data_IF_953503964417
#
_entry.id   IF_953503964417
#
_cell.length_a   1.000
_cell.length_b   1.000
_cell.length_c   1.000
_cell.angle_alpha   90.00
_cell.angle_beta   90.00
_cell.angle_gamma   90.00
#
_symmetry.space_group_name_H-M   'P 1'
#
loop_
_entity.id
_entity.type
_entity.pdbx_description
1 polymer ?
#
# COMPACT_ATOMS: atom_id res chain seq x y z
N UNK A 1 -38.08 -8.70 -43.36
CA UNK A 1 -37.31 -9.76 -42.37
C UNK A 1 -36.14 -9.52 -42.05
N UNK A 2 -34.86 -8.69 -42.63
CA UNK A 2 -33.87 -8.61 -41.93
C UNK A 2 -33.92 -7.00 -41.28
N UNK A 3 -34.49 -6.29 -41.40
CA UNK A 3 -34.71 -5.42 -40.61
C UNK A 3 -35.57 -5.74 -39.36
N UNK A 4 -36.41 -6.20 -39.44
CA UNK A 4 -37.03 -6.83 -37.38
C UNK A 4 -35.99 -7.59 -36.82
N UNK A 5 -35.11 -8.23 -37.04
CA UNK A 5 -34.30 -9.17 -36.40
C UNK A 5 -33.37 -8.55 -35.76
N UNK A 6 -32.85 -6.95 -36.68
CA UNK A 6 -31.72 -5.96 -35.74
C UNK A 6 -32.59 -4.98 -34.77
N UNK A 7 -33.85 -5.10 -34.82
CA UNK A 7 -34.11 -4.26 -33.52
C UNK A 7 -34.74 -4.99 -32.12
N UNK A 8 -34.84 -5.82 -32.33
CA UNK A 8 -35.01 -6.91 -31.34
C UNK A 8 -34.40 -7.63 -30.62
N UNK A 9 -32.58 -7.40 -31.27
CA UNK A 9 -31.42 -7.42 -30.10
C UNK A 9 -31.14 -6.09 -29.57
N UNK A 10 -31.04 -4.89 -30.36
CA UNK A 10 -31.17 -3.61 -29.72
C UNK A 10 -31.79 -3.51 -28.56
N UNK A 11 -32.96 -4.33 -28.59
CA UNK A 11 -34.10 -3.67 -26.90
C UNK A 11 -33.52 -4.67 -26.21
N UNK A 12 -33.08 -5.98 -26.72
CA UNK A 12 -32.44 -6.75 -25.39
C UNK A 12 -31.49 -6.66 -25.26
N UNK A 13 -30.62 -5.57 -25.70
CA UNK A 13 -29.65 -4.91 -24.69
C UNK A 13 -29.50 -4.09 -24.24
N UNK A 14 -30.42 -3.48 -24.31
CA UNK A 14 -30.82 -1.47 -23.88
C UNK A 14 -31.77 -2.28 -22.16
N UNK A 15 -32.58 -3.32 -22.12
CA UNK A 15 -33.23 -3.64 -21.01
C UNK A 15 -32.50 -4.49 -20.05
N UNK A 16 -31.14 -4.93 -20.60
CA UNK A 16 -30.01 -6.02 -19.50
C UNK A 16 -29.71 -4.71 -19.04
N UNK A 17 -29.03 -3.60 -19.71
CA UNK A 17 -28.33 -2.53 -18.65
C UNK A 17 -29.20 -1.72 -17.99
N UNK A 18 -30.57 -1.62 -18.28
CA UNK A 18 -31.00 -0.90 -17.61
C UNK A 18 -31.42 -1.50 -16.57
N UNK A 19 -31.94 -3.14 -16.57
CA UNK A 19 -31.97 -3.80 -14.95
C UNK A 19 -30.56 -4.01 -14.91
N UNK A 20 -28.96 -3.83 -14.87
CA UNK A 20 -27.79 -3.89 -14.13
C UNK A 20 -27.94 -2.20 -13.47
N UNK A 21 -28.43 -1.32 -13.98
CA UNK A 21 -28.31 0.18 -13.70
C UNK A 21 -29.81 0.19 -12.87
N UNK A 22 -30.56 -0.48 -12.50
CA UNK A 22 -31.46 -0.29 -11.75
C UNK A 22 -31.03 -1.31 -10.33
N UNK A 23 -30.50 -2.27 -10.55
CA UNK A 23 -30.13 -3.41 -9.26
C UNK A 23 -29.13 -2.82 -8.79
N UNK A 24 -28.09 -1.60 -9.16
CA UNK A 24 -26.86 -1.01 -8.74
C UNK A 24 -27.27 0.09 -7.79
N UNK A 25 -28.47 0.91 -8.42
CA UNK A 25 -29.04 1.57 -7.61
C UNK A 25 -29.71 1.50 -6.05
N UNK A 26 -30.56 0.24 -6.40
CA UNK A 26 -31.56 0.17 -5.68
C UNK A 26 -30.79 -0.77 -4.26
N UNK A 27 -29.29 -1.28 -4.69
CA UNK A 27 -28.84 -1.47 -3.78
C UNK A 27 -27.82 -0.60 -2.89
N UNK A 28 -27.30 0.41 -3.11
CA UNK A 28 -26.87 1.32 -2.74
C UNK A 28 -27.85 2.35 -2.39
N UNK A 29 -29.22 2.60 -2.46
CA UNK A 29 -30.07 3.33 -1.80
C UNK A 29 -31.05 2.41 -0.69
N UNK A 30 -30.53 1.08 -0.94
CA UNK A 30 -31.33 0.89 0.52
C UNK A 30 -30.77 0.85 1.40
N UNK A 31 -29.00 0.15 1.50
CA UNK A 31 -28.58 0.51 2.44
C UNK A 31 -28.53 1.92 3.25
N UNK A 32 -28.14 3.10 2.20
CA UNK A 32 -28.40 4.77 2.81
C UNK A 32 -29.56 4.79 3.61
N UNK A 33 -30.87 3.85 3.31
CA UNK A 33 -31.84 4.34 3.44
C UNK A 33 -32.31 3.34 5.07
N UNK A 34 -31.14 2.48 5.44
CA UNK A 34 -31.38 1.40 6.54
C UNK A 34 -30.65 2.40 7.34
N UNK A 35 -29.56 3.14 6.78
CA UNK A 35 -28.43 3.76 7.90
C UNK A 35 -29.47 4.82 7.92
N UNK A 36 -30.06 5.54 7.42
CA UNK A 36 -30.72 6.85 8.15
C UNK A 36 -32.01 6.52 8.77
N UNK A 37 -33.06 5.11 8.87
CA UNK A 37 -33.62 4.82 9.77
C UNK A 37 -33.03 5.00 11.27
N UNK A 38 -31.54 3.97 10.89
CA UNK A 38 -31.25 3.47 12.21
C UNK A 38 -30.35 4.83 12.82
N UNK A 39 -29.87 5.96 12.47
CA UNK A 39 -30.04 6.89 12.82
C UNK A 39 -30.44 7.56 13.71
N UNK A 40 -32.05 7.54 13.59
CA UNK A 40 -32.43 7.96 14.83
C UNK A 40 -33.29 7.32 16.16
N UNK A 41 -32.35 6.30 16.72
CA UNK A 41 -31.53 5.25 17.82
C UNK A 41 -30.82 5.46 18.48
N UNK A 42 -30.76 6.47 19.97
CA UNK A 42 -30.20 7.17 20.18
C UNK A 42 -29.72 6.32 21.50
N UNK A 43 -28.53 5.93 21.80
CA UNK A 43 -27.65 5.29 22.88
C UNK A 43 -28.00 5.85 24.05
N UNK A 44 -28.66 5.62 25.19
CA UNK A 44 -29.04 6.03 26.13
C UNK A 44 -27.91 6.89 27.01
N UNK A 45 -26.87 5.99 27.30
CA UNK A 45 -25.87 6.42 27.97
C UNK A 45 -24.89 7.67 27.49
N UNK A 46 -24.39 7.62 26.24
CA UNK A 46 -23.62 8.31 25.22
C UNK A 46 -24.47 9.51 24.61
N UNK A 47 -26.04 9.34 24.66
CA UNK A 47 -26.50 10.27 24.12
C UNK A 47 -26.81 10.66 22.20
N UNK A 48 -25.57 9.95 21.93
CA UNK A 48 -25.30 10.11 20.73
C UNK A 48 -25.97 9.24 19.70
N UNK A 49 -26.62 9.19 18.09
CA UNK A 49 -27.16 7.73 17.75
C UNK A 49 -26.01 6.98 17.31
N UNK A 50 -27.14 5.52 17.06
CA UNK A 50 -26.21 4.65 16.93
C UNK A 50 -25.28 4.25 15.80
N UNK A 51 -25.40 5.31 14.92
CA UNK A 51 -24.72 5.36 13.17
C UNK A 51 -23.92 6.42 13.62
N UNK A 52 -24.01 7.75 13.95
CA UNK A 52 -22.66 8.20 14.36
C UNK A 52 -21.72 7.88 15.23
N UNK A 53 -22.18 7.10 16.44
CA UNK A 53 -21.30 6.32 17.19
C UNK A 53 -20.62 5.05 16.79
N UNK A 54 -20.70 4.76 15.51
CA UNK A 54 -20.41 3.31 15.16
C UNK A 54 -20.73 2.26 15.07
N UNK A 55 -21.70 2.23 15.79
CA UNK A 55 -22.32 1.00 16.76
C UNK A 55 -22.80 0.02 15.11
N UNK A 56 -22.51 0.65 13.84
CA UNK A 56 -23.00 -0.60 13.28
C UNK A 56 -22.18 -0.67 12.28
N UNK A 57 -21.51 -1.96 12.36
CA UNK A 57 -20.65 -2.53 11.71
C UNK A 57 -20.57 -3.18 10.50
N UNK A 58 -22.13 -3.88 10.33
CA UNK A 58 -22.30 -4.32 8.41
C UNK A 58 -23.83 -4.13 8.16
N UNK A 59 -24.09 -3.45 7.20
CA UNK A 59 -25.41 -4.13 7.01
C UNK A 59 -25.36 -4.38 5.40
N UNK A 60 -26.46 -6.05 5.42
CA UNK A 60 -26.61 -6.29 4.47
C UNK A 60 -28.11 -6.52 3.96
N UNK A 61 -28.01 -6.45 2.79
CA UNK A 61 -29.62 -6.65 2.19
C UNK A 61 -29.56 -7.45 0.79
N UNK A 62 -29.91 -8.76 1.01
CA UNK A 62 -30.22 -9.36 -0.40
C UNK A 62 -31.08 -10.26 0.32
N UNK A 63 -31.75 -11.21 -0.95
CA UNK A 63 -32.60 -11.95 -1.55
C UNK A 63 -34.12 -11.72 -0.10
N UNK A 64 -34.55 -10.18 -0.26
CA UNK A 64 -35.40 -9.92 0.95
C UNK A 64 -35.08 -10.36 2.12
N UNK A 65 -33.83 -10.69 2.51
CA UNK A 65 -33.51 -10.45 3.93
C UNK A 65 -32.40 -9.05 4.16
N UNK A 66 -32.99 -8.25 5.18
CA UNK A 66 -31.94 -7.47 6.04
C UNK A 66 -31.13 -7.63 7.40
N UNK A 67 -29.70 -8.02 7.22
CA UNK A 67 -29.04 -8.45 8.29
C UNK A 67 -28.52 -7.46 8.62
N UNK A 68 -27.99 -6.59 9.80
CA UNK A 68 -27.73 -5.83 10.79
C UNK A 68 -26.61 -6.10 11.49
N UNK A 69 -25.61 -6.00 11.66
CA UNK A 69 -24.39 -6.19 12.68
C UNK A 69 -24.07 -5.27 13.62
N UNK A 70 -24.10 -5.24 14.38
CA UNK A 70 -23.97 -4.21 15.62
C UNK A 70 -23.14 -4.64 16.64
N UNK A 71 -22.23 -3.19 16.92
CA UNK A 71 -20.39 -4.00 18.07
C UNK A 71 -21.05 -2.75 19.20
N UNK A 72 -20.83 -3.36 19.94
CA UNK A 72 -20.89 -1.68 21.13
C UNK A 72 -19.21 -1.64 21.44
N UNK A 73 -18.79 -0.59 21.89
CA UNK A 73 -17.42 -0.71 22.38
C UNK A 73 -17.17 -1.32 23.73
N UNK A 74 -17.94 -1.79 25.08
CA UNK A 74 -17.99 -2.58 26.27
C UNK A 74 -18.95 -3.98 25.62
N UNK A 75 -17.93 -4.62 26.18
CA UNK A 75 -17.71 -6.19 26.16
C UNK A 75 -19.40 -6.37 26.65
N UNK A 76 -19.93 -6.08 27.73
CA UNK A 76 -21.05 -6.12 27.91
C UNK A 76 -22.49 -5.27 27.82
N UNK A 77 -22.30 -4.39 27.17
CA UNK A 77 -23.40 -3.05 26.94
C UNK A 77 -24.50 -3.03 27.59
N UNK A 78 -24.77 -2.73 28.78
CA UNK A 78 -26.43 -3.42 29.58
C UNK A 78 -27.74 -2.58 28.15
N UNK A 79 -27.23 -1.99 27.46
CA UNK A 79 -28.25 -1.09 26.27
C UNK A 79 -27.92 -2.24 25.26
N UNK A 80 -27.34 -2.41 24.65
CA UNK A 80 -27.34 -3.89 23.81
C UNK A 80 -28.28 -4.10 23.03
N UNK A 81 -29.35 -5.20 23.88
CA UNK A 81 -30.34 -6.16 23.85
C UNK A 81 -31.23 -4.66 23.65
N UNK A 82 -31.73 -3.63 24.30
CA UNK A 82 -32.96 -2.47 24.05
C UNK A 82 -32.03 -2.49 22.95
N UNK A 83 -31.44 -1.56 22.52
CA UNK A 83 -31.00 -1.07 20.84
C UNK A 83 -31.01 -2.76 20.03
N UNK A 84 -30.83 -3.05 20.04
CA UNK A 84 -31.33 -4.72 18.82
C UNK A 84 -32.51 -4.47 19.01
N UNK A 85 -33.05 -4.79 20.30
CA UNK A 85 -34.38 -5.16 19.66
C UNK A 85 -35.51 -3.64 19.40
N UNK A 86 -35.25 -2.49 19.61
CA UNK A 86 -35.44 -1.10 19.02
C UNK A 86 -34.92 -1.17 16.98
N UNK A 87 -34.14 -1.46 17.14
CA UNK A 87 -33.71 -1.70 15.77
C UNK A 87 -34.19 -2.56 14.73
N UNK A 88 -34.47 -3.66 16.00
CA UNK A 88 -35.57 -4.53 15.04
C UNK A 88 -36.87 -4.66 14.30
N UNK A 89 -37.75 -3.61 15.89
CA UNK A 89 -38.91 -3.38 15.18
C UNK A 89 -38.86 -2.21 14.29
N UNK A 90 -37.95 -1.27 14.22
CA UNK A 90 -37.56 -0.18 13.50
C UNK A 90 -37.73 -0.83 12.20
N UNK A 91 -37.32 -1.63 11.62
CA UNK A 91 -36.62 -2.00 9.86
C UNK A 91 -38.20 -3.00 10.20
N UNK A 92 -38.52 -3.81 10.78
CA UNK A 92 -39.86 -4.76 10.64
C UNK A 92 -40.91 -3.85 10.03
N UNK A 93 -41.26 -2.67 10.70
CA UNK A 93 -42.16 -1.38 10.35
C UNK A 93 -42.35 -1.07 9.21
N UNK A 94 -41.20 -1.23 9.01
CA UNK A 94 -40.41 0.31 7.53
C UNK A 94 -40.59 -1.12 6.37
N UNK A 95 -39.83 -1.96 6.44
CA UNK A 95 -39.45 -3.31 5.69
C UNK A 95 -40.45 -4.79 5.77
N UNK A 96 -42.15 -4.48 6.05
CA UNK A 96 -42.80 -5.69 6.02
C UNK A 96 -42.70 -6.87 5.21
N UNK A 97 -42.10 -6.51 4.00
CA UNK A 97 -42.10 -7.92 3.43
C UNK A 97 -40.92 -8.46 3.27
N UNK A 98 -39.72 -8.22 4.18
CA UNK A 98 -38.02 -8.65 4.24
C UNK A 98 -38.30 -9.23 5.40
N UNK A 99 -37.25 -10.12 5.85
CA UNK A 99 -37.08 -10.95 6.97
C UNK A 99 -35.86 -9.96 7.78
N UNK A 100 -35.84 -9.28 8.78
CA UNK A 100 -34.77 -8.73 9.23
C UNK A 100 -34.15 -9.50 10.67
N UNK A 101 -33.00 -9.31 10.71
CA UNK A 101 -32.11 -10.10 11.49
C UNK A 101 -30.93 -9.12 12.14
N UNK A 102 -31.40 -8.29 13.03
CA UNK A 102 -30.07 -7.90 13.82
C UNK A 102 -29.14 -8.59 14.84
N UNK A 103 -27.95 -8.86 14.74
CA UNK A 103 -27.11 -9.34 15.46
C UNK A 103 -25.85 -8.58 16.16
N UNK A 104 -25.81 -8.80 17.80
CA UNK A 104 -24.83 -8.42 18.37
C UNK A 104 -23.91 -9.05 18.64
N UNK A 105 -22.27 -8.15 17.97
CA UNK A 105 -21.20 -8.83 18.33
C UNK A 105 -20.25 -8.74 19.45
N UNK A 106 -20.27 -9.66 20.25
CA UNK A 106 -19.51 -9.44 21.46
C UNK A 106 -17.69 -9.04 21.27
N UNK A 107 -17.05 -8.09 21.94
CA UNK A 107 -15.98 -7.83 21.75
C UNK A 107 -15.29 -6.69 20.30
N UNK A 108 -14.46 -6.11 21.58
CA UNK A 108 -14.01 -4.85 20.80
C UNK A 108 -14.25 -3.47 20.15
N UNK A 109 -13.59 -2.41 20.33
CA UNK A 109 -14.32 -1.14 19.78
C UNK A 109 -14.55 -1.48 18.23
N UNK A 110 -15.93 -0.77 17.60
CA UNK A 110 -16.55 -0.35 16.66
C UNK A 110 -15.19 0.23 15.97
N UNK A 111 -14.36 -0.13 14.90
CA UNK A 111 -13.72 0.67 14.13
C UNK A 111 -14.11 2.25 14.03
N UNK A 112 -13.88 3.36 14.98
CA UNK A 112 -14.59 4.31 14.25
C UNK A 112 -14.60 4.62 12.93
N UNK A 113 -15.57 5.51 12.26
CA UNK A 113 -15.46 5.77 10.87
C UNK A 113 -13.77 6.47 10.78
N UNK A 114 -13.24 6.14 10.23
CA UNK A 114 -11.94 6.60 10.05
C UNK A 114 -12.78 8.33 9.54
N UNK A 115 -11.80 9.25 9.75
CA UNK A 115 -12.15 10.38 9.10
C UNK A 115 -11.58 9.92 7.63
N UNK A 116 -12.25 10.36 6.58
CA UNK A 116 -11.94 10.46 5.67
C UNK A 116 -10.49 11.35 5.74
N UNK A 117 -9.32 10.51 5.57
CA UNK A 117 -8.39 11.69 5.57
C UNK A 117 -8.19 11.90 4.25
N UNK A 118 -8.10 13.19 4.38
CA UNK A 118 -7.47 13.49 2.83
C UNK A 118 -6.12 13.38 2.56
N UNK A 119 -5.95 12.29 1.41
CA UNK A 119 -5.39 12.09 0.54
C UNK A 119 -4.33 13.23 -0.12
N UNK A 120 -2.59 13.13 0.83
CA UNK A 120 -1.99 14.22 0.17
C UNK A 120 -0.83 13.83 -1.00
N UNK A 121 -1.46 12.59 -1.44
CA UNK A 121 -0.75 12.16 -2.39
C UNK A 121 -1.18 12.64 -3.70
N UNK A 122 -2.21 13.62 -3.97
CA UNK A 122 -2.68 14.37 -5.18
C UNK A 122 -1.47 15.53 -5.47
N UNK A 123 -0.76 14.75 -5.46
CA UNK A 123 0.86 15.98 -5.96
C UNK A 123 2.06 14.99 -6.54
N UNK A 124 1.48 13.72 -6.53
CA UNK A 124 2.69 12.57 -6.82
C UNK A 124 2.45 12.20 -8.55
N UNK A 125 3.18 12.49 -9.25
CA UNK A 125 2.86 11.83 -10.51
C UNK A 125 2.92 10.01 -10.50
N UNK A 126 3.77 9.49 -9.92
CA UNK A 126 4.12 8.25 -10.23
C UNK A 126 4.67 7.44 -8.62
N UNK A 127 3.88 6.48 -8.46
CA UNK A 127 4.45 5.37 -7.18
C UNK A 127 5.29 4.08 -7.36
N UNK A 128 6.45 3.98 -7.21
CA UNK A 128 6.37 2.70 -7.49
C UNK A 128 6.90 1.96 -5.97
N UNK A 129 6.21 0.79 -5.58
CA UNK A 129 7.04 -0.05 -5.10
C UNK A 129 8.03 -1.01 -5.17
N UNK A 130 8.98 -0.76 -4.26
CA UNK A 130 10.01 -1.86 -3.96
C UNK A 130 9.81 -2.89 -3.07
N UNK A 131 10.08 -4.12 -3.75
CA UNK A 131 9.60 -5.29 -2.98
C UNK A 131 10.69 -6.23 -3.12
N UNK A 132 10.63 -7.14 -2.34
CA UNK A 132 11.30 -8.43 -2.75
C UNK A 132 11.04 -9.83 -1.77
N UNK A 133 10.93 -10.86 -2.14
CA UNK A 133 10.56 -12.40 -1.86
C UNK A 133 11.22 -12.53 -0.38
N UNK A 134 12.18 -12.05 -0.38
CA UNK A 134 12.98 -12.60 0.55
C UNK A 134 13.75 -11.22 1.58
N UNK A 135 13.70 -11.49 2.74
CA UNK A 135 14.65 -10.12 3.64
C UNK A 135 16.71 -10.06 3.20
N UNK A 136 16.89 -9.30 3.39
CA UNK A 136 18.16 -9.44 3.14
C UNK A 136 19.06 -9.51 1.81
N UNK A 137 17.94 -9.37 0.83
CA UNK A 137 18.57 -9.21 -0.57
C UNK A 137 19.31 -7.76 -0.80
N UNK A 138 18.95 -6.86 0.16
CA UNK A 138 19.48 -5.25 -0.54
C UNK A 138 18.27 -4.54 -1.03
N UNK A 139 16.99 -4.75 -0.57
CA UNK A 139 15.84 -4.34 -0.95
C UNK A 139 16.01 -2.56 -0.48
N UNK A 140 16.28 -2.16 0.39
CA UNK A 140 16.32 -0.99 1.26
C UNK A 140 17.45 -0.06 0.51
N UNK A 141 18.87 -0.58 0.01
CA UNK A 141 19.88 0.09 -0.34
C UNK A 141 19.60 0.00 -1.64
N UNK A 142 18.98 -1.00 -2.51
CA UNK A 142 18.42 -0.57 -3.97
C UNK A 142 17.85 0.71 -3.90
N UNK A 143 16.29 0.63 -2.83
CA UNK A 143 15.62 2.28 -2.91
C UNK A 143 16.35 3.45 -2.60
N UNK A 144 17.78 3.12 -1.70
CA UNK A 144 18.30 4.34 -1.62
C UNK A 144 19.13 5.05 -2.47
N UNK A 145 20.11 3.73 -3.21
CA UNK A 145 20.34 4.05 -4.50
C UNK A 145 19.45 4.88 -5.94
N UNK A 146 18.55 3.88 -5.88
CA UNK A 146 17.99 4.13 -7.04
C UNK A 146 17.12 5.91 -6.94
N UNK A 147 16.74 6.55 -5.45
CA UNK A 147 16.17 7.78 -5.65
C UNK A 147 17.15 8.11 -5.77
N UNK A 148 18.28 8.23 -5.51
CA UNK A 148 19.64 9.36 -6.03
C UNK A 148 19.51 9.22 -7.52
N UNK A 149 19.42 8.02 -8.12
CA UNK A 149 19.71 8.34 -9.54
C UNK A 149 18.71 8.76 -10.09
N UNK A 150 17.44 8.78 -9.74
CA UNK A 150 16.36 9.44 -10.01
C UNK A 150 16.25 10.88 -10.15
N UNK A 151 16.70 11.42 -9.00
CA UNK A 151 17.48 12.76 -8.82
C UNK A 151 18.74 13.38 -9.77
N UNK A 152 19.26 12.74 -9.69
CA UNK A 152 20.27 12.75 -10.09
C UNK A 152 19.71 12.66 -11.93
N UNK A 153 18.93 12.35 -12.12
CA UNK A 153 18.43 12.54 -13.46
C UNK A 153 17.22 13.74 -13.55
N UNK A 154 17.76 14.41 -12.86
CA UNK A 154 16.29 15.75 -12.65
C UNK A 154 15.08 15.52 -12.46
N UNK A 155 15.03 14.22 -11.62
CA UNK A 155 13.40 14.07 -10.98
C UNK A 155 13.18 14.56 -9.80
N UNK A 156 11.78 15.13 -9.08
CA UNK A 156 11.82 15.47 -7.72
C UNK A 156 11.40 13.91 -7.19
N UNK A 157 12.24 13.28 -6.30
CA UNK A 157 12.06 12.11 -5.57
C UNK A 157 11.29 11.86 -4.15
N UNK A 158 10.67 11.17 -3.97
CA UNK A 158 10.44 11.09 -2.74
C UNK A 158 10.56 9.51 -1.92
N UNK A 159 11.03 8.99 -0.34
CA UNK A 159 11.10 7.75 -0.02
C UNK A 159 9.85 7.34 0.80
N UNK A 160 8.94 6.45 0.65
CA UNK A 160 8.18 6.25 1.69
C UNK A 160 8.81 5.03 2.35
N UNK A 161 9.64 4.84 3.41
CA UNK A 161 10.11 3.84 4.14
C UNK A 161 9.26 2.90 5.00
N UNK A 162 8.36 1.83 4.52
CA UNK A 162 7.26 1.20 5.28
C UNK A 162 7.74 -0.23 5.64
N UNK A 163 8.75 -0.54 6.09
CA UNK A 163 9.50 -1.63 6.70
C UNK A 163 9.48 -1.88 8.18
N UNK A 164 8.47 -1.97 8.40
CA UNK A 164 7.95 -1.70 9.84
C UNK A 164 9.03 -2.84 11.05
N UNK A 165 9.66 -3.42 10.43
CA UNK A 165 10.35 -4.50 11.08
C UNK A 165 12.03 -4.10 10.83
N UNK A 166 12.26 -3.47 9.95
CA UNK A 166 13.76 -2.84 9.89
C UNK A 166 14.32 -1.70 9.20
N UNK A 167 13.31 -0.53 9.66
CA UNK A 167 13.45 0.55 9.11
C UNK A 167 14.73 1.09 8.66
N UNK A 168 15.29 1.19 7.74
CA UNK A 168 16.70 1.20 7.47
C UNK A 168 17.21 2.85 6.68
N UNK A 169 16.22 3.36 6.26
CA UNK A 169 16.20 4.56 4.92
C UNK A 169 16.80 5.87 6.27
N UNK A 170 16.24 5.75 7.11
CA UNK A 170 16.60 6.86 8.13
C UNK A 170 18.37 7.10 7.78
N UNK A 171 18.50 5.90 8.16
CA UNK A 171 20.15 5.51 8.67
C UNK A 171 20.96 6.00 7.31
N UNK A 172 20.16 5.20 6.04
CA UNK A 172 21.01 5.39 4.87
C UNK A 172 21.12 7.06 4.30
N UNK A 173 20.53 7.76 4.73
CA UNK A 173 20.45 9.25 4.27
C UNK A 173 20.89 10.23 6.14
N UNK A 174 21.29 9.39 6.90
CA UNK A 174 21.93 10.47 7.97
C UNK A 174 20.82 11.57 8.59
N UNK A 175 19.30 10.72 9.20
CA UNK A 175 18.33 11.88 9.34
C UNK A 175 18.10 10.86 10.32
N UNK A 176 18.42 9.59 11.48
CA UNK A 176 18.22 9.00 12.02
C UNK A 176 17.42 9.62 13.65
N UNK A 177 17.83 10.56 13.68
CA UNK A 177 17.06 11.56 14.78
C UNK A 177 16.31 12.85 14.24
N UNK A 178 15.94 12.83 13.09
CA UNK A 178 14.70 13.20 13.08
C UNK A 178 13.40 13.42 13.92
N UNK A 179 12.66 14.10 13.97
CA UNK A 179 11.43 13.97 14.76
C UNK A 179 10.25 14.60 13.93
N UNK A 180 9.51 14.14 12.75
CA UNK A 180 8.20 14.44 12.25
C UNK A 180 7.73 15.80 12.94
N UNK A 181 7.65 17.05 12.49
CA UNK A 181 6.74 17.97 12.70
C UNK A 181 5.55 17.87 12.07
N UNK A 182 4.08 18.22 12.73
CA UNK A 182 3.12 18.17 12.20
C UNK A 182 2.43 19.70 12.11
N UNK A 183 1.91 19.69 10.86
CA UNK A 183 1.14 21.50 10.46
C UNK A 183 -0.11 21.53 10.33
N UNK A 184 -0.71 21.92 10.58
CA UNK A 184 -2.28 22.11 10.39
C UNK A 184 -2.40 23.36 8.97
N UNK A 185 -2.72 22.30 8.10
CA UNK A 185 -3.32 22.92 6.88
C UNK A 185 -5.07 22.60 6.14
N UNK A 186 -5.45 24.14 6.23
CA UNK A 186 -6.70 23.69 5.62
C UNK A 186 -7.92 22.69 6.62
N UNK A 187 -7.37 23.15 8.02
CA UNK A 187 -8.29 22.28 8.84
C UNK A 187 -7.80 20.77 8.93
N UNK A 188 -6.41 20.17 8.28
CA UNK A 188 -5.98 18.48 8.54
C UNK A 188 -4.76 18.67 9.19
N UNK A 189 -4.14 17.71 9.56
CA UNK A 189 -2.87 17.49 10.18
C UNK A 189 -1.82 16.80 9.48
N UNK A 190 -0.96 17.68 8.92
CA UNK A 190 0.21 17.22 8.32
C UNK A 190 1.36 16.74 8.46
N UNK A 191 2.30 15.68 8.25
CA UNK A 191 3.27 15.38 8.96
C UNK A 191 4.45 15.86 8.04
N UNK A 192 5.44 16.41 8.11
CA UNK A 192 6.60 17.06 7.79
C UNK A 192 7.34 15.96 7.52
N UNK A 193 8.00 15.61 6.24
CA UNK A 193 9.20 14.53 5.60
C UNK A 193 10.50 15.27 5.62
N UNK A 194 11.19 14.09 5.93
CA UNK A 194 12.20 14.79 6.29
C UNK A 194 13.11 14.84 4.84
N UNK A 195 14.23 15.93 4.78
CA UNK A 195 14.61 16.18 3.72
C UNK A 195 16.16 15.66 3.62
N UNK A 196 16.64 14.89 2.81
CA UNK A 196 18.38 14.81 2.42
C UNK A 196 18.56 14.32 1.16
N UNK A 197 19.63 15.62 0.68
CA UNK A 197 20.22 15.32 -0.78
C UNK A 197 18.72 15.26 -1.59
N UNK A 198 18.24 16.12 -1.57
CA UNK A 198 16.80 16.58 -2.16
C UNK A 198 16.11 15.94 -2.17
N UNK A 199 15.84 14.77 -1.81
CA UNK A 199 15.25 13.67 -1.79
C UNK A 199 14.08 13.86 -0.12
N UNK A 200 12.53 13.81 -0.49
CA UNK A 200 11.91 13.63 1.10
C UNK A 200 11.74 11.98 1.36
N UNK A 201 11.96 12.32 2.64
CA UNK A 201 12.17 10.93 3.37
C UNK A 201 11.18 10.68 4.05
N UNK A 202 9.84 9.88 4.12
CA UNK A 202 9.05 9.44 5.38
C UNK A 202 9.03 8.06 5.94
N UNK A 203 10.18 7.36 6.76
CA UNK A 203 9.44 6.38 7.32
C UNK A 203 9.11 5.94 8.74
N UNK A 204 8.92 5.03 8.83
CA UNK A 204 8.01 4.75 9.98
C UNK A 204 9.05 4.37 11.27
N UNK A 205 10.41 4.14 11.26
CA UNK A 205 11.32 4.46 12.02
C UNK A 205 11.28 5.76 12.73
N UNK A 206 10.97 6.65 12.28
CA UNK A 206 11.11 7.92 13.02
C UNK A 206 9.71 7.84 14.40
N UNK A 207 8.72 6.87 14.37
CA UNK A 207 7.97 7.12 14.88
C UNK A 207 7.99 5.82 15.96
N UNK A 208 8.96 4.73 15.17
CA UNK A 208 9.10 3.74 16.51
C UNK A 208 10.53 4.12 17.02
N UNK A 209 10.34 3.71 18.36
CA UNK A 209 12.04 3.38 18.96
C UNK A 209 12.69 1.99 18.63
N UNK A 210 13.87 1.77 18.75
CA UNK A 210 14.21 0.56 18.36
C UNK A 210 13.72 -0.86 19.29
N UNK A 211 13.54 0.24 20.77
CA UNK A 211 13.29 -0.65 22.33
C UNK A 211 11.78 -1.22 21.71
N UNK A 212 11.20 -0.31 21.36
CA UNK A 212 9.74 -0.25 21.37
C UNK A 212 9.13 -1.36 20.15
N UNK A 213 9.85 -1.74 18.88
CA UNK A 213 9.57 -2.31 17.80
C UNK A 213 8.76 -3.71 17.69
N UNK A 214 9.36 -4.39 18.94
CA UNK A 214 8.90 -6.10 19.45
C UNK A 214 7.39 -5.76 20.25
N UNK A 215 7.19 -4.62 20.39
CA UNK A 215 5.54 -4.09 21.09
C UNK A 215 4.64 -3.70 20.22
N UNK A 216 4.75 -3.02 19.47
CA UNK A 216 3.80 -3.21 17.90
C UNK A 216 3.28 -4.47 16.74
N UNK A 217 2.23 -4.82 17.33
CA UNK A 217 1.73 -5.33 17.03
C UNK A 217 0.99 -5.43 15.48
N UNK A 218 0.70 -6.25 14.39
CA UNK A 218 0.05 -5.84 13.01
C UNK A 218 -0.67 -4.40 12.93
N UNK A 219 -1.73 -4.25 13.46
CA UNK A 219 -2.84 -3.91 13.24
C UNK A 219 -2.32 -2.00 13.90
N UNK A 220 -1.21 -2.18 14.92
CA UNK A 220 -1.04 -0.61 14.92
C UNK A 220 -0.17 -0.08 14.16
N UNK A 221 0.84 -0.97 13.93
CA UNK A 221 1.91 -0.74 12.52
C UNK A 221 1.15 -0.34 11.54
N UNK A 222 0.34 -1.19 10.88
CA UNK A 222 -0.74 -0.88 9.70
C UNK A 222 -1.52 0.52 9.89
N UNK A 223 -1.67 0.92 11.29
CA UNK A 223 -2.18 2.40 11.31
C UNK A 223 -1.69 3.82 11.32
N UNK A 224 -0.52 3.71 11.74
CA UNK A 224 0.77 4.45 11.36
C UNK A 224 1.07 4.32 10.36
N UNK A 225 1.32 3.68 9.89
CA UNK A 225 1.48 3.59 8.08
C UNK A 225 0.66 3.92 7.27
N UNK A 226 -0.90 3.59 7.75
CA UNK A 226 -2.12 4.56 6.98
C UNK A 226 -1.62 6.30 7.16
N UNK A 227 -1.41 6.81 8.74
CA UNK A 227 -0.90 8.03 8.88
C UNK A 227 -0.39 8.36 8.31
N UNK A 228 0.79 7.25 8.00
CA UNK A 228 2.16 8.43 7.31
C UNK A 228 1.91 8.39 5.56
N UNK A 229 1.08 7.25 5.30
CA UNK A 229 0.87 7.86 3.58
C UNK A 229 0.02 8.53 3.01
N UNK A 230 -1.35 9.19 4.46
CA UNK A 230 -1.93 9.96 3.87
C UNK A 230 -1.88 11.10 4.42
N UNK A 231 -1.13 11.57 5.80
CA UNK A 231 -0.59 12.75 5.93
C UNK A 231 0.31 13.45 6.01
N UNK A 232 1.61 12.55 5.53
CA UNK A 232 2.81 13.58 5.09
C UNK A 232 2.66 14.26 3.83
N UNK A 233 3.04 15.67 3.98
CA UNK A 233 3.15 16.41 3.03
C UNK A 233 4.06 16.24 2.19
N UNK A 234 3.88 15.72 1.13
CA UNK A 234 5.08 15.61 -0.19
C UNK A 234 4.87 16.52 -0.90
N UNK A 235 4.47 17.28 -1.18
CA UNK A 235 4.53 17.93 -1.98
C UNK A 235 3.99 17.85 -3.57
N UNK A 236 5.14 18.18 -4.56
CA UNK A 236 5.16 17.90 -5.73
C UNK A 236 6.41 17.06 -5.88
N UNK A 237 6.09 15.85 -5.96
CA UNK A 237 6.68 14.77 -6.96
C UNK A 237 6.39 14.29 -8.04
N UNK A 238 8.02 13.87 -8.68
CA UNK A 238 7.79 13.32 -9.94
C UNK A 238 7.45 11.73 -9.59
N UNK A 239 8.19 11.26 -8.32
CA UNK A 239 8.45 9.76 -8.44
C UNK A 239 8.44 9.62 -6.22
N UNK A 240 7.56 8.63 -6.10
CA UNK A 240 7.34 8.14 -5.09
C UNK A 240 7.98 6.64 -4.69
N UNK A 241 9.02 6.49 -4.35
CA UNK A 241 9.23 4.73 -3.95
C UNK A 241 9.14 4.56 -2.39
N UNK A 242 8.05 3.03 -2.40
CA UNK A 242 8.00 2.44 -1.42
C UNK A 242 8.54 1.39 -1.43
N UNK A 243 9.48 1.68 -0.31
CA UNK A 243 10.58 0.96 0.24
C UNK A 243 9.12 -0.45 1.10
N UNK A 244 9.04 -1.53 0.45
CA UNK A 244 7.85 -2.45 1.14
C UNK A 244 8.48 -3.43 2.09
N UNK A 245 8.02 -3.67 3.45
CA UNK A 245 8.71 -4.42 4.21
C UNK A 245 8.97 -6.23 2.95
N UNK A 246 9.87 -6.93 3.39
CA UNK A 246 10.09 -8.20 3.12
C UNK A 246 9.29 -9.27 3.07
N UNK A 247 9.30 -9.99 1.86
CA UNK A 247 8.17 -11.69 1.94
C UNK A 247 7.21 -10.43 0.91
N UNK A 248 5.65 -11.26 1.50
CA UNK A 248 4.25 -11.21 0.88
C UNK A 248 3.62 -11.31 1.49
N UNK A 249 3.34 -10.96 3.09
CA UNK A 249 2.14 -11.41 4.04
C UNK A 249 0.94 -9.93 3.73
N UNK A 250 0.52 -9.87 5.05
CA UNK A 250 -1.05 -8.84 5.04
C UNK A 250 -0.29 -7.63 5.01
N UNK A 251 0.44 -7.39 5.46
CA UNK A 251 0.84 -6.17 5.63
C UNK A 251 1.30 -5.29 4.19
N UNK A 252 2.34 -6.39 3.47
CA UNK A 252 1.96 -6.01 2.06
C UNK A 252 1.09 -5.50 1.40
N UNK A 253 -0.33 -6.30 1.18
CA UNK A 253 -1.58 -6.04 0.93
C UNK A 253 -2.25 -4.91 1.70
N UNK A 254 -2.14 -4.91 2.79
CA UNK A 254 -2.23 -3.02 3.19
C UNK A 254 -2.21 -1.95 3.48
N UNK A 255 -0.30 -2.09 3.02
CA UNK A 255 0.05 -0.95 1.99
C UNK A 255 -0.49 -0.62 0.72
N UNK A 256 -0.21 -1.70 -0.27
CA UNK A 256 -0.81 -1.67 -1.50
C UNK A 256 -1.95 -1.36 -1.68
N UNK A 257 -2.97 -1.15 -0.56
CA UNK A 257 -4.65 -1.13 -0.78
C UNK A 257 -4.56 0.43 -0.14
N UNK A 258 -4.07 1.61 0.21
CA UNK A 258 -3.77 2.67 0.85
C UNK A 258 -3.02 3.07 -0.22
N UNK A 259 -1.67 2.40 -1.05
CA UNK A 259 -1.20 3.73 -2.08
C UNK A 259 -1.65 3.44 -3.10
N UNK A 260 -1.39 4.32 -4.45
CA UNK A 260 -1.97 4.08 -5.30
C UNK A 260 -0.72 3.85 -6.24
N UNK A 261 -0.30 2.56 -6.63
CA UNK A 261 1.26 1.94 -6.71
C UNK A 261 0.64 2.30 -8.53
N UNK A 262 2.15 2.63 -9.13
CA UNK A 262 1.71 2.33 -10.54
C UNK A 262 2.59 1.66 -11.32
N UNK A 263 3.85 0.99 -10.50
CA UNK A 263 4.07 -0.07 -10.98
C UNK A 263 5.47 -0.84 -9.90
N UNK A 264 5.41 -1.86 -9.73
CA UNK A 264 6.05 -2.44 -8.69
C UNK A 264 7.70 -2.90 -9.68
N UNK A 265 8.90 -2.71 -8.49
CA UNK A 265 10.41 -3.23 -8.84
C UNK A 265 11.00 -4.29 -7.92
N UNK A 266 11.16 -5.60 -8.18
CA UNK A 266 11.39 -7.01 -7.47
C UNK A 266 13.15 -6.57 -7.22
N UNK A 267 13.61 -6.87 -5.84
CA UNK A 267 14.59 -7.16 -6.01
C UNK A 267 15.18 -8.34 -5.20
N UNK A 268 16.48 -9.58 -5.84
CA UNK A 268 16.49 -10.44 -5.80
C UNK A 268 18.49 -10.10 -5.75
N UNK A 269 18.87 -11.44 -5.36
CA UNK A 269 20.31 -11.93 -5.40
C UNK A 269 19.91 -12.61 -6.72
N UNK A 270 21.29 -13.39 -7.14
CA UNK A 270 21.06 -14.53 -7.50
C UNK A 270 21.05 -16.19 -7.16
N UNK A 271 21.22 -16.40 -6.16
CA UNK A 271 20.71 -17.64 -5.63
C UNK A 271 18.93 -17.91 -5.45
N UNK A 272 19.37 -19.37 -6.45
CA UNK A 272 17.80 -19.76 -6.42
C UNK A 272 16.99 -19.83 -5.26
N UNK A 273 17.72 -19.81 -3.85
CA UNK A 273 16.52 -19.42 -2.85
C UNK A 273 16.06 -18.33 -2.99
N UNK A 274 16.67 -17.38 -2.74
CA UNK A 274 16.05 -16.25 -3.12
C UNK A 274 15.11 -15.57 -4.60
N UNK A 275 15.54 -16.22 -5.59
CA UNK A 275 14.76 -16.40 -6.73
C UNK A 275 13.46 -17.38 -6.64
N UNK A 276 13.45 -18.35 -6.01
CA UNK A 276 12.11 -19.15 -5.40
C UNK A 276 11.08 -18.12 -4.86
N UNK A 277 11.14 -17.02 -4.10
CA UNK A 277 11.07 -16.36 -3.51
C UNK A 277 10.06 -15.11 -4.29
N UNK A 278 10.81 -14.46 -5.34
CA UNK A 278 10.62 -14.08 -6.24
C UNK A 278 9.25 -13.93 -7.01
N UNK A 279 9.41 -15.31 -7.31
CA UNK A 279 7.72 -15.86 -7.38
C UNK A 279 6.62 -15.13 -6.98
N UNK A 280 6.22 -15.86 -5.73
CA UNK A 280 5.65 -15.26 -4.89
C UNK A 280 5.21 -13.62 -4.84
N UNK A 281 6.79 -12.69 -4.98
CA UNK A 281 6.09 -11.04 -5.43
C UNK A 281 5.80 -10.78 -6.69
N UNK A 282 6.47 -11.57 -7.79
CA UNK A 282 5.49 -11.10 -8.96
C UNK A 282 4.33 -11.72 -9.40
N UNK A 283 3.70 -12.87 -8.29
CA UNK A 283 2.62 -13.42 -8.50
C UNK A 283 1.59 -12.31 -7.32
N UNK A 284 2.18 -12.11 -6.19
CA UNK A 284 1.06 -11.11 -5.29
C UNK A 284 1.17 -9.46 -6.56
N UNK A 285 1.66 -9.22 -6.87
CA UNK A 285 1.53 -7.78 -7.84
C UNK A 285 0.33 -8.48 -9.20
N UNK A 286 0.89 -9.53 -9.59
CA UNK A 286 0.16 -9.92 -10.48
C UNK A 286 -1.36 -10.45 -10.50
N UNK A 287 -1.56 -10.88 -9.03
CA UNK A 287 -3.26 -11.20 -8.49
C UNK A 287 -4.01 -10.17 -9.15
N UNK A 288 -5.05 -10.61 -9.14
CA UNK A 288 -6.59 -10.06 -9.98
C UNK A 288 -6.98 -8.82 -9.10
N UNK A 289 -6.58 -8.97 -7.89
CA UNK A 289 -7.54 -8.20 -6.70
C UNK A 289 -6.28 -6.89 -6.25
N UNK A 290 -4.99 -7.40 -7.13
CA UNK A 290 -4.01 -5.91 -6.88
C UNK A 290 -3.76 -5.70 -8.35
N UNK A 291 -3.52 -6.25 -9.69
CA UNK A 291 -3.55 -6.17 -10.51
C UNK A 291 -2.35 -4.48 -11.07
N UNK A 292 -1.45 -4.79 -9.83
CA UNK A 292 0.09 -3.79 -10.62
C UNK A 292 1.30 -4.42 -11.18
N UNK A 293 1.56 -3.68 -12.65
CA UNK A 293 2.62 -3.93 -13.20
C UNK A 293 3.94 -3.97 -13.04
N UNK A 294 4.57 -5.32 -13.01
CA UNK A 294 6.27 -5.33 -12.51
C UNK A 294 6.76 -4.77 -13.71
N UNK A 295 7.40 -3.58 -13.45
CA UNK A 295 8.58 -3.15 -14.41
C UNK A 295 9.43 -4.13 -14.77
N UNK A 296 9.75 -4.63 -13.17
CA UNK A 296 11.21 -5.15 -13.38
C UNK A 296 11.68 -6.34 -12.62
N UNK A 297 12.57 -7.12 -12.86
CA UNK A 297 13.61 -7.41 -11.51
C UNK A 297 15.12 -6.94 -11.70
N UNK A 298 15.59 -6.53 -10.63
CA UNK A 298 16.76 -6.10 -10.19
C UNK A 298 17.46 -6.91 -9.51
N UNK A 299 18.66 -7.79 -9.99
CA UNK A 299 19.64 -8.65 -9.45
C UNK A 299 20.44 -8.16 -8.57
N UNK A 300 20.53 -8.11 -7.36
CA UNK A 300 21.99 -7.35 -6.42
C UNK A 300 22.33 -8.32 -6.05
N UNK A 301 24.10 -7.87 -5.67
CA UNK A 301 25.27 -8.86 -6.00
C UNK A 301 25.50 -9.70 -6.45
N UNK A 302 25.51 -9.43 -7.63
CA UNK A 302 25.26 -10.33 -8.68
C UNK A 302 27.48 -10.99 -9.00
N UNK A 303 27.87 -9.89 -8.49
CA UNK A 303 29.05 -10.54 -8.33
C UNK A 303 30.20 -9.26 -7.52
N UNK A 304 31.44 -10.13 -7.43
CA UNK A 304 32.27 -9.06 -6.65
C UNK A 304 33.87 -9.17 -7.21
N UNK A 305 34.01 -7.88 -7.38
CA UNK A 305 35.24 -7.74 -8.42
C UNK A 305 36.47 -6.63 -7.38
N UNK A 306 37.58 -7.81 -6.99
CA UNK A 306 38.56 -7.03 -5.89
C UNK A 306 39.25 -5.98 -6.60
N UNK A 307 39.87 -4.70 -5.89
CA UNK A 307 39.94 -4.28 -6.17
C UNK A 307 41.73 -3.75 -7.20
N UNK A 308 42.50 -5.28 -6.49
CA UNK A 308 43.63 -6.09 -7.32
C UNK A 308 43.48 -6.35 -8.27
N UNK A 309 42.32 -7.30 -8.65
CA UNK A 309 42.10 -7.83 -9.79
C UNK A 309 40.85 -7.36 -10.68
N UNK A 310 41.03 -6.09 -10.85
CA UNK A 310 39.86 -5.46 -12.04
C UNK A 310 39.07 -6.24 -12.81
N UNK A 311 39.87 -7.04 -13.35
CA UNK A 311 39.45 -8.02 -14.99
C UNK A 311 38.86 -9.03 -14.03
N UNK A 312 38.84 -9.58 -12.84
CA UNK A 312 38.08 -10.58 -12.40
C UNK A 312 36.72 -10.66 -11.72
N UNK A 313 35.51 -11.34 -12.06
CA UNK A 313 34.13 -11.03 -11.35
C UNK A 313 34.20 -12.53 -10.94
N UNK A 314 33.97 -12.45 -9.53
CA UNK A 314 33.35 -13.61 -8.59
C UNK A 314 32.29 -13.94 -7.89
N UNK A 315 31.37 -14.89 -8.28
CA UNK A 315 30.19 -15.02 -8.62
C UNK A 315 29.56 -15.49 -6.92
N UNK A 316 29.97 -14.76 -6.20
CA UNK A 316 29.81 -15.42 -4.52
C UNK A 316 28.64 -15.97 -4.17
N UNK A 317 27.23 -15.12 -4.54
CA UNK A 317 25.96 -15.93 -4.98
C UNK A 317 25.24 -16.56 -5.90
N UNK A 318 26.35 -16.88 -6.73
CA UNK A 318 25.55 -17.66 -8.20
C UNK A 318 25.79 -16.87 -9.05
N UNK A 319 25.36 -16.84 -10.44
CA UNK A 319 25.06 -16.07 -11.82
C UNK A 319 24.16 -15.80 -13.02
N UNK A 320 23.21 -14.92 -12.45
CA UNK A 320 21.81 -14.49 -13.46
C UNK A 320 20.74 -15.68 -13.49
N UNK A 321 20.57 -15.90 -11.87
CA UNK A 321 19.62 -16.27 -11.07
C UNK A 321 17.84 -15.77 -11.63
N UNK A 322 18.49 -14.24 -11.42
CA UNK A 322 17.08 -13.68 -11.30
C UNK A 322 16.64 -13.38 -12.67
N UNK A 323 18.14 -13.40 -13.58
CA UNK A 323 18.12 -12.64 -14.64
C UNK A 323 17.18 -14.02 -15.60
N UNK A 324 17.53 -15.04 -15.71
CA UNK A 324 17.16 -16.69 -16.10
C UNK A 324 15.17 -16.57 -15.24
N UNK A 325 14.84 -16.15 -14.62
CA UNK A 325 13.49 -16.15 -14.03
C UNK A 325 13.10 -15.27 -14.71
N UNK A 326 13.66 -13.99 -15.07
CA UNK A 326 12.70 -13.05 -15.42
C UNK A 326 12.87 -13.63 -17.11
N UNK A 327 13.33 -13.95 -17.89
CA UNK A 327 13.08 -14.83 -19.52
C UNK A 327 12.25 -15.76 -18.95
N UNK A 328 12.19 -16.77 -18.51
CA UNK A 328 11.16 -17.79 -17.97
C UNK A 328 9.64 -17.41 -17.79
N UNK A 329 9.52 -16.36 -16.61
CA UNK A 329 8.38 -15.59 -16.65
C UNK A 329 7.71 -14.58 -17.21
N UNK A 330 8.43 -14.08 -18.26
CA UNK A 330 8.27 -13.24 -19.24
C UNK A 330 7.90 -11.17 -18.30
N UNK A 331 9.26 -11.54 -17.18
CA UNK A 331 9.11 -10.20 -16.64
C UNK A 331 10.97 -9.57 -17.18
N UNK A 332 10.19 -8.35 -17.38
CA UNK A 332 11.68 -8.01 -17.87
C UNK A 332 13.17 -7.62 -16.58
N UNK A 333 14.28 -7.87 -17.08
CA UNK A 333 15.35 -7.90 -16.44
C UNK A 333 16.05 -6.02 -16.12
N UNK A 334 15.86 -5.77 -15.41
CA UNK A 334 16.03 -4.07 -15.27
C UNK A 334 17.74 -4.09 -15.58
N UNK A 335 18.45 -4.86 -14.09
CA UNK A 335 19.71 -4.88 -14.57
C UNK A 335 20.34 -5.66 -13.11
N UNK A 336 21.80 -5.72 -13.10
CA UNK A 336 22.79 -5.98 -12.27
C UNK A 336 23.36 -5.30 -11.35
N UNK A 337 23.87 -5.25 -10.80
CA UNK A 337 24.44 -4.56 -9.07
C UNK A 337 25.23 -5.36 -8.46
N UNK A 338 26.65 -5.41 -8.66
CA UNK A 338 28.15 -6.10 -7.86
C UNK A 338 28.05 -5.44 -6.54
N UNK A 339 28.56 -6.10 -6.00
CA UNK A 339 28.92 -5.78 -4.17
C UNK A 339 30.51 -5.21 -4.72
N UNK A 340 30.05 -4.00 -3.78
CA UNK A 340 30.61 -2.67 -3.63
C UNK A 340 30.85 -2.09 -2.45
N UNK A 341 32.35 -2.06 -1.89
CA UNK A 341 32.11 -1.65 -0.50
C UNK A 341 31.52 0.06 -0.46
N UNK A 342 32.13 0.85 -1.52
CA UNK A 342 31.57 2.32 -1.19
C UNK A 342 29.84 2.16 -1.45
N UNK A 343 28.94 1.01 -1.57
CA UNK A 343 27.75 0.81 -1.20
C UNK A 343 27.38 0.70 -0.03
N UNK A 344 28.68 -0.37 0.77
CA UNK A 344 27.84 -0.49 2.35
C UNK A 344 28.30 0.75 3.00
N UNK A 345 29.73 1.57 2.78
CA UNK A 345 30.04 2.54 3.75
C UNK A 345 29.26 4.04 3.56
N UNK A 346 28.71 4.12 1.95
CA UNK A 346 27.68 5.47 2.18
C UNK A 346 26.66 4.77 2.87
N UNK A 347 26.24 3.54 2.82
CA UNK A 347 24.92 3.27 3.85
C UNK A 347 24.95 3.44 5.06
N UNK A 348 26.18 3.24 5.53
CA UNK A 348 26.33 3.58 7.42
C UNK A 348 26.36 4.99 7.75
N UNK A 349 27.50 5.79 6.38
CA UNK A 349 27.71 7.51 6.53
C UNK A 349 26.26 7.99 6.14
N UNK A 350 25.08 7.70 6.00
CA UNK A 350 24.39 8.36 5.75
C UNK A 350 24.19 8.86 4.17
N UNK A 351 24.92 8.61 3.62
CA UNK A 351 25.21 9.00 1.84
C UNK A 351 25.42 7.80 0.60
N UNK A 352 24.32 7.48 0.60
CA UNK A 352 23.86 6.87 -0.65
C UNK A 352 24.89 6.72 -1.82
N UNK A 353 25.58 5.80 -2.11
CA UNK A 353 26.91 5.72 -2.97
C UNK A 353 26.56 5.98 -4.20
N UNK A 354 25.32 5.78 -4.57
CA UNK A 354 25.09 6.62 -6.08
C UNK A 354 25.39 7.91 -6.93
N UNK A 355 25.14 8.59 -4.90
CA UNK A 355 25.28 10.29 -5.24
C UNK A 355 26.91 10.57 -4.86
N UNK A 356 28.19 9.39 -4.72
CA UNK A 356 29.38 9.64 -4.10
C UNK A 356 30.62 8.91 -5.23
N UNK A 357 29.76 7.93 -5.50
CA UNK A 357 31.02 7.44 -6.45
C UNK A 357 30.08 6.51 -7.88
N UNK A 358 30.82 7.37 -9.11
CA UNK A 358 30.42 7.63 -10.64
C UNK A 358 29.99 6.11 -11.02
N UNK A 359 31.07 5.25 -10.88
CA UNK A 359 30.27 3.51 -11.10
C UNK A 359 28.99 3.35 -10.84
N UNK A 360 28.93 3.53 -9.03
CA UNK A 360 27.34 2.47 -8.59
C UNK A 360 26.62 3.49 -9.30
N UNK A 361 26.69 5.21 -9.63
CA UNK A 361 25.66 5.93 -10.36
C UNK A 361 25.39 5.61 -11.37
N UNK A 362 26.17 5.21 -12.43
CA UNK A 362 26.26 4.79 -13.53
C UNK A 362 25.19 3.37 -14.01
N UNK A 363 25.58 2.56 -12.59
CA UNK A 363 24.66 1.58 -12.77
C UNK A 363 22.97 1.61 -12.11
N UNK A 364 22.95 2.12 -11.41
CA UNK A 364 21.91 2.68 -11.02
C UNK A 364 21.00 4.20 -11.81
N UNK A 365 21.48 4.57 -12.58
CA UNK A 365 21.10 5.66 -13.84
C UNK A 365 20.83 4.71 -14.88
N UNK A 366 21.44 3.68 -15.38
CA UNK A 366 20.79 2.16 -16.24
C UNK A 366 19.46 1.77 -15.87
N UNK A 367 19.51 1.03 -14.49
CA UNK A 367 18.30 0.70 -14.21
C UNK A 367 17.29 1.63 -13.94
N UNK A 368 17.41 2.98 -13.51
CA UNK A 368 16.40 4.25 -13.64
C UNK A 368 16.31 4.34 -14.57
N UNK A 369 16.29 4.79 -15.96
CA UNK A 369 16.06 4.86 -17.34
C UNK A 369 15.01 3.55 -17.56
N UNK A 370 15.41 2.72 -17.56
CA UNK A 370 14.63 1.63 -17.85
C UNK A 370 12.72 1.89 -17.32
N UNK A 371 13.42 1.53 -15.55
CA UNK A 371 12.27 1.88 -14.80
C UNK A 371 11.30 3.24 -15.17
N UNK A 372 12.18 4.29 -15.35
CA UNK A 372 11.50 5.46 -16.23
C UNK A 372 10.46 5.40 -17.62
N UNK A 373 11.32 4.72 -18.43
CA UNK A 373 10.68 4.16 -19.83
C UNK A 373 9.64 3.81 -19.62
N UNK A 374 9.36 2.20 -19.24
CA UNK A 374 8.56 1.58 -18.58
C UNK A 374 6.70 2.12 -17.75
N UNK A 375 7.23 2.95 -16.65
CA UNK A 375 6.27 3.80 -15.77
C UNK A 375 5.59 4.95 -16.93
N UNK A 376 6.64 5.61 -17.34
CA UNK A 376 5.90 7.19 -18.33
C UNK A 376 5.38 6.40 -19.69
N UNK A 377 5.41 5.25 -20.11
CA UNK A 377 4.95 4.90 -21.39
C UNK A 377 3.30 3.88 -21.12
N UNK A 378 3.37 3.80 -19.75
CA UNK A 378 1.81 3.06 -19.39
C UNK A 378 1.17 4.07 -19.08
N UNK A 379 0.45 5.08 -19.79
CA UNK A 379 -0.09 6.35 -20.16
C UNK A 379 -1.28 6.26 -20.81
#
# INVERSE_FOLDING_TARGET
EIHERLVGSEMCIRDRNIRYLCKESHYTNMEEKIRHLLASLVHPETGQDIVSSGFIEHIASAAGKITVVLRFAKARDPFAVKIKNQAEELLKREFPDQTVLVVIKEGGAAPRPEPKLKTTTGGIAKVIAVASGKGGVGKSTVTANLAVALRNMGFRVGILDADIYGPSQPKMFGVEGYLPDAVQEEGADHIVPAESMDIRLMSIGFFIKPTDALLWRGAMAVSALKQMIHQTKWGTLDFLLADLPPGTGDVHLSIIGELKIDSAVIVSTPQQVAVADVVRGVEMFRNENVNIPVAGIIENMAWFTPEELPENRYYLFGKGGARRFAEEHGVDFLGEIPIVQSIMEGSDEGRPAAGIDPRVEKWYCGIAEKIVEKVMKSC
#
